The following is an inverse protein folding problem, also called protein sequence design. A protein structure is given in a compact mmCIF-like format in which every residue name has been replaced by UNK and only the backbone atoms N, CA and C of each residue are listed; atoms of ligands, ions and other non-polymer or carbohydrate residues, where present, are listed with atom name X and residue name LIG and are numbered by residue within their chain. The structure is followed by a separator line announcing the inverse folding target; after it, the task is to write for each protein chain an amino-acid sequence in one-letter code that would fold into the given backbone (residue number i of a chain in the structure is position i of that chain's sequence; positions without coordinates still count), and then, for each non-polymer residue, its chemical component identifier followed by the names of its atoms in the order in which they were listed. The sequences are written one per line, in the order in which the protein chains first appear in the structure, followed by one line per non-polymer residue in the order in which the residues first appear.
data_IF_596382107109
#
_entry.id   IF_596382107109
#
_cell.length_a   1.000
_cell.length_b   1.000
_cell.length_c   1.000
_cell.angle_alpha   90.00
_cell.angle_beta   90.00
_cell.angle_gamma   90.00
#
_symmetry.space_group_name_H-M   'P 1'
#
loop_
_entity.id
_entity.type
_entity.pdbx_description
1 polymer ?
#
# COMPACT_ATOMS: atom_id res chain seq x y z
N UNK A 1 -1.99 16.59 10.88
CA UNK A 1 -1.65 15.25 12.16
C UNK A 1 -1.06 14.35 11.75
N UNK A 2 -0.08 13.84 12.05
CA UNK A 2 1.08 12.88 11.63
C UNK A 2 0.81 11.76 12.54
N UNK A 3 0.05 10.28 12.13
CA UNK A 3 -0.88 9.54 13.68
C UNK A 3 0.27 8.60 13.42
N UNK A 4 0.62 8.13 14.62
CA UNK A 4 2.18 7.54 14.63
C UNK A 4 2.20 5.64 14.82
N UNK A 5 1.62 5.51 13.99
CA UNK A 5 1.16 3.98 12.81
C UNK A 5 2.59 3.12 12.26
N UNK A 6 3.37 4.30 12.32
CA UNK A 6 4.54 3.91 11.32
C UNK A 6 6.11 2.97 11.93
N UNK A 7 5.15 1.58 12.52
CA UNK A 7 6.65 1.12 12.80
C UNK A 7 5.96 -0.44 12.16
N UNK A 8 5.85 -0.36 11.21
CA UNK A 8 5.88 -2.45 10.53
C UNK A 8 6.64 -2.23 8.88
N UNK A 9 7.21 -0.99 8.55
CA UNK A 9 7.60 -0.96 7.46
C UNK A 9 9.28 0.32 7.66
N UNK A 10 9.99 -0.56 8.47
CA UNK A 10 10.87 0.33 8.47
C UNK A 10 11.83 0.14 7.17
N UNK A 11 12.58 1.44 7.22
CA UNK A 11 13.06 1.59 5.39
C UNK A 11 12.59 1.89 4.69
N UNK A 12 12.82 3.33 4.09
CA UNK A 12 12.09 3.44 2.57
C UNK A 12 11.21 4.66 2.77
N UNK A 13 10.37 5.13 3.31
CA UNK A 13 9.15 5.67 3.05
C UNK A 13 9.70 7.03 2.55
N UNK A 14 10.99 7.53 2.16
CA UNK A 14 11.88 8.84 1.35
C UNK A 14 12.33 8.19 -0.12
N UNK A 15 12.24 6.79 -0.49
CA UNK A 15 12.64 6.38 -1.55
C UNK A 15 11.15 5.51 -1.91
N UNK A 16 10.05 5.32 -1.56
CA UNK A 16 9.31 4.75 -2.21
C UNK A 16 8.38 5.25 -3.23
N UNK A 17 8.44 4.96 -4.63
CA UNK A 17 7.66 5.13 -5.89
C UNK A 17 6.09 5.33 -5.20
N UNK A 18 5.98 6.60 -5.69
CA UNK A 18 4.40 7.28 -5.26
C UNK A 18 3.38 6.10 -5.45
N UNK A 19 3.42 5.00 -6.35
CA UNK A 19 2.40 3.89 -6.57
C UNK A 19 2.45 2.97 -5.66
N UNK A 20 3.21 3.08 -4.74
CA UNK A 20 3.81 1.91 -3.33
C UNK A 20 3.48 2.81 -2.62
N UNK A 21 3.16 4.10 -2.06
CA UNK A 21 2.73 4.89 -1.10
C UNK A 21 0.87 4.94 -1.06
N UNK A 22 0.90 4.86 -2.34
CA UNK A 22 -0.92 4.89 -2.68
C UNK A 22 -1.99 3.47 -2.23
N UNK A 23 -0.69 2.26 -2.66
CA UNK A 23 -1.54 0.93 -2.13
C UNK A 23 -1.23 0.67 -0.49
N UNK A 24 -0.27 1.16 -0.20
CA UNK A 24 -0.10 1.49 1.32
C UNK A 24 -1.05 1.77 2.21
N UNK A 25 -1.28 2.62 1.64
CA UNK A 25 -2.50 4.05 2.31
C UNK A 25 -3.90 3.31 2.54
N UNK A 26 -4.25 2.43 0.99
CA UNK A 26 -5.17 1.94 1.19
C UNK A 26 -5.62 0.67 1.97
N UNK A 27 -4.70 0.06 2.96
CA UNK A 27 -4.46 -0.95 4.01
C UNK A 27 -3.89 -0.58 5.38
N UNK A 28 -5.10 0.15 6.29
CA UNK A 28 -4.02 0.87 7.26
C UNK A 28 -3.50 -0.25 8.52
N UNK A 29 -2.67 -0.46 9.16
CA UNK A 29 -2.43 -1.24 9.81
C UNK A 29 -3.06 -1.92 11.35
N UNK A 30 -4.03 -0.98 11.77
CA UNK A 30 -5.12 -1.64 12.60
C UNK A 30 -6.26 -1.30 12.11
N UNK A 31 -7.25 -1.80 13.10
CA UNK A 31 -8.79 -2.37 12.94
C UNK A 31 -9.85 -0.65 12.37
N UNK A 32 -8.86 0.00 11.72
CA UNK A 32 -9.84 1.11 10.98
C UNK A 32 -10.33 0.95 9.76
N UNK A 33 -10.57 0.01 9.25
CA UNK A 33 -11.09 -0.80 8.28
C UNK A 33 -10.33 -0.52 6.51
N UNK A 34 -10.70 -0.85 5.67
CA UNK A 34 -10.41 -0.32 4.23
C UNK A 34 -10.71 1.53 4.25
N UNK A 35 -9.40 2.09 3.80
CA UNK A 35 -9.73 3.54 3.42
C UNK A 35 -10.14 3.68 2.46
N UNK A 36 -12.10 3.70 1.67
CA UNK A 36 -12.45 4.09 0.95
C UNK A 36 -11.82 4.93 -0.12
N UNK A 37 -11.51 6.68 0.72
CA UNK A 37 -11.15 7.39 -0.39
C UNK A 37 -9.64 7.31 -1.22
N UNK A 38 -9.05 6.36 -0.06
CA UNK A 38 -7.44 6.26 -0.83
C UNK A 38 -7.83 5.56 -2.39
N UNK A 39 -8.70 4.16 -1.79
CA UNK A 39 -8.82 3.61 -2.58
C UNK A 39 -10.02 3.69 -4.10
N UNK A 40 -10.50 4.74 -3.70
CA UNK A 40 -11.11 5.66 -4.47
C UNK A 40 -9.72 6.19 -5.60
N UNK A 41 -9.35 6.74 -4.75
CA UNK A 41 -8.16 7.42 -5.43
C UNK A 41 -6.80 6.54 -6.25
N UNK A 42 -6.93 5.55 -5.35
CA UNK A 42 -6.04 4.43 -6.40
C UNK A 42 -6.59 4.18 -7.99
N UNK A 43 -7.90 3.54 -7.67
CA UNK A 43 -8.83 3.34 -8.80
C UNK A 43 -8.60 4.17 -10.17
N UNK A 44 -8.75 5.63 -9.25
CA UNK A 44 -8.48 6.67 -10.35
C UNK A 44 -7.24 6.66 -11.09
N UNK A 45 -6.46 6.19 -10.08
CA UNK A 45 -5.06 6.83 -10.78
C UNK A 45 -4.38 5.57 -11.82
N UNK A 46 -4.85 4.43 -11.45
CA UNK A 46 -4.83 3.21 -12.38
C UNK A 46 -5.66 3.45 -13.57
N UNK A 47 -6.59 3.58 -13.69
CA UNK A 47 -8.04 4.09 -14.88
C UNK A 47 -7.09 5.34 -15.57
N UNK A 48 -7.22 6.32 -14.91
CA UNK A 48 -6.23 7.78 -15.95
C UNK A 48 -5.12 6.91 -16.48
N UNK A 49 -4.67 6.47 -15.73
CA UNK A 49 -2.93 6.01 -16.11
C UNK A 49 -2.41 4.24 -16.61
N UNK A 50 -2.64 3.69 -17.88
CA UNK A 50 -2.99 2.33 -17.65
C UNK A 50 -1.64 1.47 -17.48
N UNK A 51 -0.39 2.51 -17.94
CA UNK A 51 0.63 2.33 -18.03
C UNK A 51 1.25 2.26 -16.39
N UNK A 52 0.66 2.63 -15.32
CA UNK A 52 0.58 2.43 -14.06
C UNK A 52 0.19 1.27 -13.38
N UNK A 53 -0.54 0.51 -13.95
CA UNK A 53 -1.18 -0.49 -13.28
C UNK A 53 -0.56 -2.02 -13.60
N UNK A 54 0.23 -2.34 -14.03
CA UNK A 54 1.47 -3.08 -14.06
C UNK A 54 2.48 -3.35 -12.52
N UNK A 55 2.79 -1.78 -12.17
CA UNK A 55 3.69 -1.21 -11.37
C UNK A 55 2.92 -1.11 -10.15
N UNK A 56 1.56 -1.02 -10.01
CA UNK A 56 0.83 -1.50 -8.77
C UNK A 56 0.29 -3.06 -8.50
N UNK A 57 0.34 -3.33 -9.75
CA UNK A 57 -0.55 -5.11 -9.49
C UNK A 57 1.29 -5.91 -9.07
N UNK A 58 2.33 -5.39 -9.75
CA UNK A 58 3.35 -6.24 -8.89
C UNK A 58 4.30 -5.84 -7.81
N UNK A 59 3.49 -4.62 -7.09
CA UNK A 59 3.92 -4.05 -5.79
C UNK A 59 3.02 -5.02 -4.56
N UNK A 60 1.24 -4.67 -5.45
CA UNK A 60 0.65 -5.53 -4.68
C UNK A 60 0.78 -7.15 -4.28
N UNK A 61 1.38 -7.61 -5.19
CA UNK A 61 2.06 -9.09 -4.87
C UNK A 61 3.47 -9.55 -4.35
N UNK A 62 3.94 -8.52 -4.58
CA UNK A 62 4.97 -8.61 -3.67
C UNK A 62 4.59 -8.02 -2.15
N UNK A 63 3.70 -7.04 -1.76
CA UNK A 63 3.47 -7.23 -0.23
C UNK A 63 2.79 -8.19 -0.20
N UNK A 64 1.68 -9.02 -0.86
CA UNK A 64 0.80 -9.95 -0.61
C UNK A 64 1.85 -11.03 0.36
N UNK A 65 2.76 -11.34 -0.76
CA UNK A 65 3.51 -12.25 -0.33
C UNK A 65 4.94 -12.15 0.96
N UNK A 66 5.39 -10.49 0.79
CA UNK A 66 5.57 -10.85 2.04
C UNK A 66 4.67 -10.68 3.70
N UNK A 67 3.39 -10.06 3.41
CA UNK A 67 1.91 -10.17 4.37
C UNK A 67 1.84 -11.64 4.38
N UNK A 68 1.72 -12.61 3.57
CA UNK A 68 1.70 -14.16 3.95
C UNK A 68 2.67 -14.88 4.22
N UNK A 69 4.15 -14.37 3.98
CA UNK A 69 5.22 -15.08 4.35
C UNK A 69 5.34 -14.29 6.45
N UNK A 70 4.77 -13.32 6.48
CA UNK A 70 5.06 -12.76 7.53
C UNK A 70 3.88 -13.17 8.82
N UNK A 71 2.67 -13.57 8.19
CA UNK A 71 1.43 -14.10 8.95
C UNK A 71 2.03 -15.45 8.84
N UNK A 72 2.90 -16.12 8.64
CA UNK A 72 2.81 -17.02 9.77
C UNK A 72 4.41 -17.29 10.64
N UNK A 73 4.20 -16.08 11.17
CA UNK A 73 4.58 -15.72 12.77
C UNK A 73 3.99 -14.99 13.45
N UNK A 74 2.58 -14.78 13.04
CA UNK A 74 1.83 -13.83 14.20
C UNK A 74 0.69 -15.44 14.84
#
# INVERSE_FOLDING_TARGET
MLTSANLRYPLHRRLQAHHALLVINCFPVKDSGLNTADVSYLIFYVTSRPHKLPKVASYMEHKLMEDVKNRRSR
#
